data_IF_241160083582
#
_entry.id   IF_241160083582
#
_cell.length_a   1.000
_cell.length_b   1.000
_cell.length_c   1.000
_cell.angle_alpha   90.00
_cell.angle_beta   90.00
_cell.angle_gamma   90.00
#
_symmetry.space_group_name_H-M   'P 1'
#
loop_
_entity.id
_entity.type
_entity.pdbx_description
1 polymer ?
#
# COMPACT_ATOMS: atom_id res chain seq x y z
N UNK A 1 14.76 7.12 -12.91
CA UNK A 1 13.30 8.07 -13.09
C UNK A 1 12.12 7.27 -13.27
N UNK A 2 12.01 6.32 -14.06
CA UNK A 2 10.46 6.12 -14.31
C UNK A 2 9.88 5.16 -13.18
N UNK A 3 10.72 4.79 -11.55
CA UNK A 3 9.79 4.16 -11.08
C UNK A 3 9.51 5.30 -10.39
N UNK A 4 10.21 6.71 -10.35
CA UNK A 4 9.39 8.00 -9.49
C UNK A 4 8.14 8.19 -9.76
N UNK A 5 8.10 8.62 -11.68
CA UNK A 5 6.96 8.82 -11.73
C UNK A 5 5.67 7.71 -11.64
N UNK A 6 6.26 6.49 -11.48
CA UNK A 6 4.63 5.46 -11.70
C UNK A 6 4.35 5.62 -9.86
N UNK A 7 5.60 5.46 -9.52
CA UNK A 7 5.44 5.66 -7.48
C UNK A 7 4.54 6.68 -7.47
N UNK A 8 4.77 8.05 -7.46
CA UNK A 8 3.66 9.29 -7.57
C UNK A 8 2.26 9.42 -8.06
N UNK A 9 1.96 8.31 -9.18
CA UNK A 9 0.52 8.63 -10.09
C UNK A 9 -0.25 7.11 -9.31
N UNK A 10 0.51 5.98 -8.90
CA UNK A 10 -0.34 4.77 -8.32
C UNK A 10 -0.47 5.84 -6.67
N UNK A 11 0.33 6.25 -6.06
CA UNK A 11 0.36 6.43 -4.78
C UNK A 11 1.40 5.59 -4.09
N UNK A 12 1.88 6.04 -3.16
CA UNK A 12 2.82 5.21 -2.23
C UNK A 12 2.18 4.81 -0.61
N UNK A 13 1.19 4.80 -0.39
CA UNK A 13 0.29 5.24 0.88
C UNK A 13 -1.00 4.50 0.63
N UNK A 14 -1.97 4.27 1.47
CA UNK A 14 -3.43 3.52 1.42
C UNK A 14 -3.83 4.14 2.70
N UNK A 15 -5.09 4.69 2.88
CA UNK A 15 -5.91 3.97 4.52
C UNK A 15 -7.11 3.43 3.65
N UNK A 16 -7.08 2.44 4.54
CA UNK A 16 -7.91 1.45 4.82
C UNK A 16 -8.76 0.98 6.11
N UNK A 17 -10.08 0.97 6.11
CA UNK A 17 -11.17 0.95 7.48
C UNK A 17 -10.89 -0.21 7.54
N UNK A 18 -10.83 -0.12 9.22
CA UNK A 18 -11.11 -1.52 10.05
C UNK A 18 -12.54 -1.16 10.61
N UNK A 19 -13.27 -2.44 10.95
CA UNK A 19 -14.50 -2.81 11.17
C UNK A 19 -14.45 -4.04 12.27
N UNK A 20 -14.95 -4.13 13.11
CA UNK A 20 -14.65 -5.49 14.30
C UNK A 20 -13.31 -6.26 14.19
N UNK A 21 -12.51 -5.15 13.79
CA UNK A 21 -10.80 -5.89 14.48
C UNK A 21 -10.77 -6.26 12.99
N UNK A 22 -11.42 -6.30 11.80
CA UNK A 22 -11.13 -6.76 10.10
C UNK A 22 -10.99 -5.48 9.20
N UNK A 23 -9.88 -5.46 8.71
CA UNK A 23 -9.84 -4.97 7.08
C UNK A 23 -11.54 -4.86 6.50
N UNK A 24 -11.57 -3.56 6.12
CA UNK A 24 -13.02 -3.78 5.70
C UNK A 24 -12.70 -3.05 3.84
N UNK A 25 -12.76 -4.58 3.36
CA UNK A 25 -12.23 -4.80 2.20
C UNK A 25 -13.11 -5.04 1.42
N UNK A 26 -13.46 -5.08 0.33
CA UNK A 26 -14.52 -5.90 -1.06
C UNK A 26 -14.16 -7.21 -1.29
N UNK A 27 -14.83 -7.90 -1.97
CA UNK A 27 -14.23 -9.46 -2.47
C UNK A 27 -13.04 -9.69 -3.24
N UNK A 28 -12.91 -8.90 -3.44
CA UNK A 28 -11.89 -8.36 -4.99
C UNK A 28 -10.24 -7.47 -4.98
N UNK A 29 -10.87 -6.88 -3.65
CA UNK A 29 -9.55 -6.22 -3.48
C UNK A 29 -8.41 -6.67 -2.46
N UNK A 30 -7.47 -6.07 -3.09
CA UNK A 30 -5.78 -6.65 -2.85
C UNK A 30 -4.86 -5.29 -2.17
N UNK A 31 -4.45 -5.84 -0.98
CA UNK A 31 -2.85 -4.73 -0.89
C UNK A 31 -1.82 -5.21 -2.10
N UNK A 32 -1.18 -4.50 -2.64
CA UNK A 32 -0.13 -4.79 -3.49
C UNK A 32 1.22 -3.66 -3.01
N UNK A 33 2.45 -4.39 -3.10
CA UNK A 33 3.51 -3.51 -3.05
C UNK A 33 4.00 -3.67 -4.19
N UNK A 34 3.54 -2.49 -4.91
CA UNK A 34 4.29 -2.56 -6.40
C UNK A 34 5.43 -1.83 -7.07
N UNK A 35 6.82 -2.58 -6.98
CA UNK A 35 8.10 -2.85 -6.92
C UNK A 35 8.28 -1.84 -8.37
N UNK A 36 8.73 -1.07 -8.82
CA UNK A 36 8.81 -0.29 -9.64
C UNK A 36 9.97 -0.28 -10.63
N UNK A 37 11.56 -0.86 -9.74
CA UNK A 37 13.17 -1.00 -10.13
C UNK A 37 13.00 -2.75 -10.60
N UNK A 38 13.90 -2.29 -11.49
CA UNK A 38 14.33 -3.69 -12.54
C UNK A 38 15.35 -4.36 -11.02
N UNK A 39 16.08 -3.39 -10.51
CA UNK A 39 17.15 -3.63 -9.16
C UNK A 39 16.16 -3.40 -8.11
N UNK A 40 15.74 -4.18 -7.90
CA UNK A 40 15.21 -3.59 -6.04
C UNK A 40 15.69 -4.05 -5.03
N UNK A 41 15.86 -3.13 -4.39
CA UNK A 41 16.30 -3.77 -2.49
C UNK A 41 15.27 -3.83 -1.20
N UNK A 42 15.61 -4.13 -0.66
CA UNK A 42 14.43 -4.76 0.82
C UNK A 42 13.40 -3.15 0.91
N UNK A 43 12.06 -3.70 1.12
CA UNK A 43 10.92 -2.71 1.39
C UNK A 43 10.63 -2.48 2.67
N UNK A 44 10.83 -1.64 3.82
CA UNK A 44 10.01 -1.34 4.98
C UNK A 44 8.36 -0.80 4.14
N UNK A 45 7.60 -1.38 4.90
CA UNK A 45 6.25 -0.77 5.01
C UNK A 45 5.44 -0.36 6.29
N UNK A 46 5.18 0.46 6.67
CA UNK A 46 4.65 1.25 8.26
C UNK A 46 3.21 1.17 7.84
N UNK A 47 2.83 0.07 9.17
CA UNK A 47 1.22 0.65 8.93
C UNK A 47 0.95 0.81 10.36
N UNK A 48 -0.31 2.07 10.30
CA UNK A 48 -0.47 3.11 11.76
C UNK A 48 -1.82 2.83 11.85
N UNK A 49 -1.72 2.04 12.86
CA UNK A 49 -3.22 2.14 13.49
C UNK A 49 -3.59 3.13 13.94
N UNK A 50 -4.93 3.75 13.84
CA UNK A 50 -5.51 4.35 14.76
C UNK A 50 -7.41 4.71 13.97
N UNK A 51 -7.74 5.00 15.61
CA UNK A 51 -9.64 5.14 15.63
C UNK A 51 -9.90 4.45 17.10
N UNK A 52 -10.94 4.33 17.78
CA UNK A 52 -11.49 4.67 18.95
C UNK A 52 -11.68 2.91 19.18
#
# INVERSE_FOLDING_TARGET
>A
MPAHIKSSMFGCALTIPITDGRLNMGTWQGIWLCEHRDYATPRNIVITLNGI
#
